data_IF_681890159536
#
_entry.id   IF_681890159536
#
_cell.length_a   1.000
_cell.length_b   1.000
_cell.length_c   1.000
_cell.angle_alpha   90.00
_cell.angle_beta   90.00
_cell.angle_gamma   90.00
#
_symmetry.space_group_name_H-M   'P 1'
#
loop_
_entity.id
_entity.type
_entity.pdbx_description
1 polymer ?
#
# COMPACT_ATOMS: atom_id res chain seq x y z
N UNK A 1 -9.07 -15.80 -30.22
CA UNK A 1 -9.54 -14.70 -28.99
C UNK A 1 -8.68 -14.30 -28.11
N UNK A 2 -8.03 -13.31 -28.18
CA UNK A 2 -6.75 -13.05 -27.12
C UNK A 2 -7.13 -11.85 -25.88
N UNK A 3 -7.47 -13.21 -24.93
CA UNK A 3 -7.93 -12.61 -23.55
C UNK A 3 -6.71 -11.86 -23.28
N UNK A 4 -6.44 -9.98 -23.37
CA UNK A 4 -5.57 -9.31 -23.07
C UNK A 4 -5.63 -9.19 -21.42
N UNK A 5 -4.54 -9.97 -21.01
CA UNK A 5 -4.47 -9.80 -19.17
C UNK A 5 -4.09 -8.17 -19.00
N UNK A 6 -5.28 -7.73 -19.01
CA UNK A 6 -5.19 -6.31 -18.24
C UNK A 6 -4.56 -6.21 -16.43
N UNK A 7 -3.85 -6.15 -16.18
CA UNK A 7 -3.26 -6.24 -14.94
C UNK A 7 -3.06 -5.00 -13.97
N UNK A 8 -4.11 -4.21 -14.23
CA UNK A 8 -4.28 -3.06 -13.96
C UNK A 8 -5.49 -2.68 -13.94
N UNK A 9 -6.22 -2.46 -12.56
CA UNK A 9 -7.01 -1.76 -12.15
C UNK A 9 -7.20 -0.20 -11.46
N UNK A 10 -8.20 0.71 -12.18
CA UNK A 10 -8.26 1.96 -11.91
C UNK A 10 -9.30 2.84 -12.84
N UNK A 11 -9.64 3.83 -12.69
CA UNK A 11 -10.89 4.16 -13.08
C UNK A 11 -10.18 5.21 -14.06
N UNK A 12 -10.96 5.46 -15.53
CA UNK A 12 -10.14 6.69 -16.22
C UNK A 12 -10.09 8.09 -15.68
N UNK A 13 -8.89 9.03 -15.92
CA UNK A 13 -8.57 9.59 -15.73
C UNK A 13 -9.13 10.94 -15.83
N UNK A 14 -9.39 11.76 -14.70
CA UNK A 14 -10.18 13.25 -15.01
C UNK A 14 -8.59 13.91 -15.32
N UNK A 15 -8.81 14.89 -16.26
CA UNK A 15 -8.02 15.75 -17.09
C UNK A 15 -8.25 16.84 -16.09
N UNK A 16 -6.19 16.99 -15.74
CA UNK A 16 -5.72 18.34 -14.51
C UNK A 16 -4.82 19.29 -16.35
N UNK A 17 -4.97 20.63 -15.28
CA UNK A 17 -4.05 21.51 -16.31
C UNK A 17 -2.57 20.89 -16.15
N UNK A 18 -2.01 20.99 -17.28
CA UNK A 18 -0.59 20.35 -17.87
C UNK A 18 0.27 21.92 -17.79
N UNK A 19 0.60 22.12 -16.60
CA UNK A 19 1.30 23.87 -16.53
C UNK A 19 2.76 23.41 -15.43
N UNK A 20 3.33 24.51 -15.63
CA UNK A 20 4.60 24.53 -14.19
C UNK A 20 4.08 24.78 -12.45
N UNK A 21 3.08 24.83 -12.84
CA UNK A 21 2.16 25.05 -11.44
C UNK A 21 1.52 23.46 -10.93
N UNK A 22 1.81 23.37 -9.81
CA UNK A 22 1.21 22.06 -9.37
C UNK A 22 -0.06 22.09 -9.39
N UNK A 23 -0.80 21.21 -9.88
CA UNK A 23 -2.37 20.66 -9.67
C UNK A 23 -2.86 20.20 -9.19
N UNK A 24 -3.99 19.57 -8.80
CA UNK A 24 -4.60 18.91 -8.05
C UNK A 24 -4.24 17.64 -7.73
N UNK A 25 -3.84 16.81 -9.12
CA UNK A 25 -3.07 15.56 -8.84
C UNK A 25 -2.01 15.81 -8.53
N UNK A 26 -1.20 16.54 -8.63
CA UNK A 26 0.37 16.90 -7.91
C UNK A 26 0.36 16.68 -6.24
N UNK A 27 -1.07 17.85 -5.88
CA UNK A 27 -0.79 17.97 -4.36
C UNK A 27 -1.39 16.39 -3.92
N UNK A 28 -2.85 15.76 -4.57
CA UNK A 28 -3.08 14.83 -4.16
C UNK A 28 -1.66 13.63 -3.97
N UNK A 29 -0.68 13.53 -5.05
CA UNK A 29 0.60 12.96 -5.01
C UNK A 29 1.15 13.11 -3.69
N UNK A 30 1.58 14.51 -3.39
CA UNK A 30 2.16 14.89 -2.27
C UNK A 30 2.01 14.27 -1.37
N UNK A 31 0.37 15.05 -0.89
CA UNK A 31 -0.19 14.46 0.37
C UNK A 31 -0.07 12.73 0.68
N UNK A 32 -0.21 12.26 -0.15
CA UNK A 32 -0.28 11.38 -0.57
C UNK A 32 0.86 10.52 0.30
N UNK A 33 2.47 10.77 -0.43
CA UNK A 33 3.36 10.34 -0.14
C UNK A 33 3.72 10.65 0.96
N UNK A 34 3.70 12.09 1.83
CA UNK A 34 3.84 12.44 3.29
C UNK A 34 2.97 11.50 4.41
N UNK A 35 2.17 10.94 3.88
CA UNK A 35 0.99 10.13 4.43
C UNK A 35 1.46 9.35 4.56
N UNK A 36 2.39 8.40 3.76
CA UNK A 36 2.85 6.97 3.81
C UNK A 36 4.24 7.08 4.70
N UNK A 37 4.96 7.96 4.02
CA UNK A 37 6.19 8.67 4.97
C UNK A 37 5.58 8.19 6.56
N UNK A 38 5.15 9.42 7.10
CA UNK A 38 4.76 9.34 8.34
C UNK A 38 4.07 7.72 9.06
N UNK A 39 3.24 7.74 8.42
CA UNK A 39 2.61 6.33 9.02
C UNK A 39 3.35 5.07 9.16
N UNK A 40 4.60 4.91 8.13
CA UNK A 40 5.42 4.03 8.19
C UNK A 40 6.43 4.62 9.42
N UNK A 41 7.07 5.48 9.27
CA UNK A 41 7.25 5.85 10.48
C UNK A 41 7.02 6.10 12.10
N UNK A 42 5.73 5.85 11.88
CA UNK A 42 4.68 5.69 13.32
C UNK A 42 4.74 4.58 13.37
N UNK A 43 4.85 3.67 12.45
CA UNK A 43 4.35 1.94 12.62
C UNK A 43 5.90 1.54 13.73
N UNK A 44 7.32 2.29 13.18
CA UNK A 44 8.42 1.65 14.10
C UNK A 44 8.34 2.48 15.20
N UNK A 45 8.06 3.44 15.82
CA UNK A 45 7.81 4.12 16.53
C UNK A 45 7.06 3.54 18.16
N UNK A 46 5.97 2.90 17.18
CA UNK A 46 4.67 2.63 18.06
C UNK A 46 5.13 1.00 18.77
N UNK A 47 6.15 0.59 17.57
CA UNK A 47 6.58 -1.17 17.71
C UNK A 47 7.96 -0.61 19.34
N UNK A 48 8.72 0.33 19.14
CA UNK A 48 9.63 0.60 19.95
C UNK A 48 9.14 1.26 21.29
N UNK A 49 8.02 1.85 21.61
CA UNK A 49 7.82 2.68 22.91
C UNK A 49 7.63 1.97 24.12
N UNK A 50 8.14 2.65 24.84
CA UNK A 50 8.18 1.90 26.24
C UNK A 50 7.69 2.08 27.50
N UNK A 51 7.27 3.69 27.20
CA UNK A 51 5.82 4.59 27.78
C UNK A 51 4.48 4.71 27.20
N UNK A 52 3.44 4.41 28.51
CA UNK A 52 2.25 4.14 27.71
C UNK A 52 1.34 4.81 27.39
N UNK A 53 1.53 5.94 27.88
CA UNK A 53 0.35 7.43 27.55
C UNK A 53 1.54 8.26 26.05
N UNK A 54 3.04 7.59 26.06
CA UNK A 54 2.96 8.73 25.08
C UNK A 54 2.61 7.58 23.55
N UNK A 55 2.62 6.09 24.04
CA UNK A 55 1.98 5.39 22.78
C UNK A 55 1.09 5.43 22.81
N UNK A 56 -0.09 5.68 23.49
CA UNK A 56 -1.74 6.01 23.15
C UNK A 56 -1.83 7.34 22.31
N UNK A 57 -0.93 8.58 23.05
CA UNK A 57 -1.35 9.61 22.10
C UNK A 57 -0.78 9.57 20.35
N UNK A 58 0.68 8.69 19.90
CA UNK A 58 0.99 8.42 19.00
C UNK A 58 0.07 7.72 18.52
N UNK A 59 -0.33 6.75 19.00
CA UNK A 59 -1.00 5.62 17.91
C UNK A 59 -2.78 6.25 17.79
N UNK A 60 -3.50 7.06 18.45
CA UNK A 60 -4.59 8.07 17.93
C UNK A 60 -4.19 8.89 16.74
N UNK A 61 -3.16 9.02 16.70
CA UNK A 61 -1.99 10.53 15.62
C UNK A 61 -1.93 9.25 14.51
N UNK A 62 -1.67 8.67 14.69
CA UNK A 62 -1.20 7.15 13.58
C UNK A 62 -2.48 6.71 12.84
N UNK A 63 -3.31 6.94 13.52
CA UNK A 63 -4.87 6.00 12.99
C UNK A 63 -5.70 6.84 11.93
N UNK A 64 -5.55 8.27 12.80
CA UNK A 64 -5.43 9.23 12.03
C UNK A 64 -5.17 9.33 10.63
N UNK A 65 -3.74 9.89 10.37
CA UNK A 65 -2.73 9.52 9.35
C UNK A 65 -3.22 8.76 8.41
N UNK A 66 -3.48 7.27 8.96
CA UNK A 66 -3.78 6.08 8.55
C UNK A 66 -5.17 6.03 7.61
N UNK A 67 -6.18 6.90 8.16
CA UNK A 67 -7.32 7.47 8.06
C UNK A 67 -7.07 7.97 6.67
N UNK A 68 -6.32 9.54 6.92
CA UNK A 68 -5.97 10.36 5.82
C UNK A 68 -5.49 10.05 4.89
N UNK A 69 -4.60 9.10 4.52
CA UNK A 69 -4.06 8.21 3.50
C UNK A 69 -5.19 7.56 2.58
N UNK A 70 -5.88 6.93 3.89
CA UNK A 70 -7.10 5.71 2.86
C UNK A 70 -8.17 6.86 2.11
N UNK A 71 -8.34 7.99 2.85
CA UNK A 71 -9.10 8.90 2.00
C UNK A 71 -8.14 9.65 0.70
N UNK A 72 -7.36 10.07 0.79
CA UNK A 72 -6.57 10.27 -0.39
C UNK A 72 -6.19 9.58 -1.55
N UNK A 73 -6.16 8.04 -0.95
CA UNK A 73 -6.03 7.27 -1.94
C UNK A 73 -7.85 7.08 -2.69
N UNK A 74 -8.63 6.87 -2.31
CA UNK A 74 -10.12 6.74 -2.72
C UNK A 74 -10.07 8.02 -3.20
N UNK A 75 -9.77 9.05 -3.34
CA UNK A 75 -10.10 10.26 -4.13
C UNK A 75 -9.27 10.22 -5.23
N UNK A 76 -8.03 9.84 -5.59
CA UNK A 76 -6.87 9.93 -6.15
C UNK A 76 -7.85 8.52 -7.45
N UNK A 77 -8.10 7.60 -6.78
CA UNK A 77 -8.57 6.12 -7.54
C UNK A 77 -9.98 6.87 -8.05
N UNK A 78 -10.88 7.18 -7.34
CA UNK A 78 -12.29 7.68 -8.24
C UNK A 78 -12.04 8.62 -9.46
N UNK A 79 -10.69 9.38 -9.05
CA UNK A 79 -10.50 10.64 -10.27
C UNK A 79 -9.86 9.87 -11.21
N UNK A 80 -9.48 8.66 -11.03
CA UNK A 80 -8.42 8.08 -12.07
C UNK A 80 -6.65 8.14 -11.94
N UNK A 81 -6.38 8.65 -10.67
CA UNK A 81 -5.47 9.72 -10.88
C UNK A 81 -4.42 8.20 -10.35
N UNK A 82 -5.12 7.27 -9.49
CA UNK A 82 -3.93 6.20 -8.65
C UNK A 82 -4.43 5.08 -9.33
N UNK A 83 -3.76 4.34 -10.16
CA UNK A 83 -4.16 2.96 -10.16
C UNK A 83 -3.53 1.92 -9.51
N UNK A 84 -3.72 0.73 -9.13
CA UNK A 84 -3.26 -0.54 -8.56
C UNK A 84 -2.81 -1.54 -9.56
N UNK A 85 -1.97 -2.38 -9.92
CA UNK A 85 -1.27 -3.39 -10.63
C UNK A 85 -1.61 -4.93 -9.67
N UNK A 86 -2.61 -5.46 -10.17
CA UNK A 86 -2.95 -6.74 -9.55
C UNK A 86 -1.77 -8.00 -10.17
N UNK A 87 -1.31 -8.26 -8.96
CA UNK A 87 0.01 -9.56 -9.11
C UNK A 87 -0.40 -10.19 -10.00
N UNK A 88 0.44 -10.94 -10.84
CA UNK A 88 -0.02 -12.06 -11.68
C UNK A 88 -0.12 -13.27 -11.05
N UNK A 89 -1.26 -13.88 -11.07
CA UNK A 89 -1.54 -15.23 -11.05
C UNK A 89 -0.47 -16.58 -11.17
N UNK A 90 0.23 -16.24 -12.13
CA UNK A 90 1.62 -17.33 -12.35
C UNK A 90 2.83 -16.91 -10.98
N UNK A 91 2.64 -15.69 -10.67
CA UNK A 91 3.77 -15.37 -9.54
C UNK A 91 3.48 -16.20 -8.14
N UNK A 92 2.00 -15.26 -7.66
CA UNK A 92 1.37 -15.83 -7.07
C UNK A 92 1.54 -17.64 -6.53
N UNK A 93 1.19 -18.03 -7.66
CA UNK A 93 1.64 -19.82 -7.69
C UNK A 93 2.87 -20.27 -7.96
N UNK A 94 3.76 -19.47 -8.32
CA UNK A 94 5.40 -19.61 -8.08
C UNK A 94 5.78 -19.94 -6.39
N UNK A 95 5.25 -18.32 -5.42
CA UNK A 95 5.34 -18.12 -4.70
C UNK A 95 5.28 -19.29 -3.21
N UNK A 96 3.47 -20.03 -3.82
CA UNK A 96 2.92 -20.82 -2.72
C UNK A 96 3.90 -22.15 -3.03
N UNK A 97 4.21 -22.45 -4.12
CA UNK A 97 5.06 -23.97 -4.21
C UNK A 97 6.47 -23.38 -3.42
N UNK A 98 7.23 -22.62 -3.91
CA UNK A 98 8.02 -22.09 -3.50
C UNK A 98 8.00 -21.85 -1.53
N UNK A 99 7.18 -21.72 -1.31
CA UNK A 99 6.38 -21.48 0.51
C UNK A 99 6.74 -22.85 1.14
N UNK A 100 5.42 -23.81 0.15
CA UNK A 100 5.16 -25.38 0.53
C UNK A 100 6.40 -26.21 0.68
N UNK A 101 7.53 -26.00 -0.28
CA UNK A 101 8.50 -26.69 -0.43
C UNK A 101 9.45 -26.53 0.63
N UNK A 102 9.60 -24.87 1.02
CA UNK A 102 10.28 -24.46 1.91
C UNK A 102 10.08 -25.29 3.15
N UNK A 103 8.69 -24.96 4.03
CA UNK A 103 7.78 -25.93 4.71
C UNK A 103 8.54 -27.42 5.05
N UNK A 104 8.42 -27.83 4.09
CA UNK A 104 8.37 -29.41 4.16
C UNK A 104 10.21 -29.56 4.33
N UNK A 105 11.17 -28.87 3.66
CA UNK A 105 12.40 -28.82 3.91
C UNK A 105 13.02 -28.43 4.98
N UNK A 106 12.45 -27.74 5.73
CA UNK A 106 12.70 -27.10 7.01
C UNK A 106 12.07 -27.54 8.05
N UNK A 107 10.96 -28.50 7.75
CA UNK A 107 9.86 -28.90 9.07
C UNK A 107 10.75 -29.95 9.58
N UNK A 108 10.80 -29.72 11.36
CA UNK A 108 11.30 -30.59 12.28
C UNK A 108 10.70 -32.08 12.78
N UNK A 109 9.80 -31.76 11.82
CA UNK A 109 8.58 -33.39 12.47
C UNK A 109 9.03 -33.95 10.70
N UNK A 110 9.65 -33.81 10.22
CA UNK A 110 9.98 -34.81 9.00
C UNK A 110 10.55 -35.98 9.47
N UNK A 111 10.02 -37.07 10.11
CA UNK A 111 10.65 -38.31 10.81
C UNK A 111 10.94 -39.04 9.60
N UNK A 112 12.12 -39.23 9.37
CA UNK A 112 12.54 -40.45 8.27
C UNK A 112 11.46 -42.40 8.31
#
# INVERSE_FOLDING_TARGET
>A
MNQQNQTTVGNQPTPVPETSAMNDRDYMNELLATEKYITDSYCTALNEFSHDALYQDIHSIFNESKDAQRRLFNVMFQHGWYKVEAEKTQKLQQAYTQFQNTLENQSPYQQH
#
